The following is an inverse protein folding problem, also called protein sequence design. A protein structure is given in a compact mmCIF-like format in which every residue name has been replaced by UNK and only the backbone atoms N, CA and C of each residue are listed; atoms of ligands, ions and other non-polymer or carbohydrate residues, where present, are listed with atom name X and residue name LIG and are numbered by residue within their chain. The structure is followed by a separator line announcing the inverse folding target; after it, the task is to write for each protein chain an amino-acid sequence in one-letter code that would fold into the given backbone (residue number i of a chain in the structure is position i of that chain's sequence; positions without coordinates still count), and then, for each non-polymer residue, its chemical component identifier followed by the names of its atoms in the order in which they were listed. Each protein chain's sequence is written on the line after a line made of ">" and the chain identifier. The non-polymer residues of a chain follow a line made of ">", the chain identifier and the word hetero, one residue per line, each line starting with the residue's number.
data_IF_152751857474
#
_entry.id   IF_152751857474
#
_cell.length_a   1.000
_cell.length_b   1.000
_cell.length_c   1.000
_cell.angle_alpha   90.00
_cell.angle_beta   90.00
_cell.angle_gamma   90.00
#
_symmetry.space_group_name_H-M   'P 1'
#
loop_
_entity.id
_entity.type
_entity.pdbx_description
1 polymer ?
#
# COMPACT_ATOMS: atom_id res chain seq x y z
N UNK A 1 -15.51 -77.94 -27.85
CA UNK A 1 -15.25 -77.69 -26.29
C UNK A 1 -14.72 -76.87 -26.59
N UNK A 2 -16.33 -75.93 -26.03
CA UNK A 2 -15.29 -74.39 -26.28
C UNK A 2 -15.36 -74.09 -24.91
N UNK A 3 -14.47 -73.31 -24.36
CA UNK A 3 -13.50 -72.85 -22.98
C UNK A 3 -14.35 -71.31 -23.23
N UNK A 4 -15.21 -70.88 -22.10
CA UNK A 4 -15.48 -69.62 -21.56
C UNK A 4 -15.02 -69.05 -20.78
N UNK A 5 -13.75 -68.06 -20.56
CA UNK A 5 -13.32 -67.53 -19.99
C UNK A 5 -13.86 -66.30 -18.99
N UNK A 6 -14.48 -66.26 -18.00
CA UNK A 6 -15.60 -65.35 -17.37
C UNK A 6 -13.70 -64.31 -16.76
N UNK A 7 -14.01 -62.95 -17.50
CA UNK A 7 -13.06 -61.98 -16.89
C UNK A 7 -13.86 -60.95 -15.94
N UNK A 8 -13.62 -61.78 -14.28
CA UNK A 8 -14.10 -60.87 -13.31
C UNK A 8 -13.38 -59.55 -13.27
N UNK A 9 -13.84 -58.36 -13.76
CA UNK A 9 -13.77 -57.17 -13.32
C UNK A 9 -13.99 -56.56 -11.98
N UNK A 10 -13.05 -56.46 -11.16
CA UNK A 10 -13.56 -55.79 -9.60
C UNK A 10 -13.28 -54.43 -9.87
N UNK A 11 -14.61 -53.79 -8.78
CA UNK A 11 -14.74 -52.49 -8.74
C UNK A 11 -13.35 -51.65 -8.20
N UNK A 12 -12.81 -50.95 -8.29
CA UNK A 12 -11.52 -50.19 -8.20
C UNK A 12 -12.36 -49.13 -7.15
N UNK A 13 -12.68 -49.42 -5.62
CA UNK A 13 -13.06 -48.13 -4.94
C UNK A 13 -12.42 -47.45 -4.37
N UNK A 14 -12.30 -45.86 -4.94
CA UNK A 14 -11.48 -44.86 -4.99
C UNK A 14 -12.10 -44.40 -3.34
N UNK A 15 -11.07 -44.51 -2.51
CA UNK A 15 -11.04 -44.28 -0.94
C UNK A 15 -10.48 -42.39 -1.27
N UNK A 16 -11.41 -41.39 -1.64
CA UNK A 16 -11.75 -40.29 -1.20
C UNK A 16 -10.94 -39.81 0.08
N UNK A 17 -9.71 -39.79 0.88
CA UNK A 17 -9.33 -39.33 1.96
C UNK A 17 -9.76 -37.54 1.96
N UNK A 18 -10.43 -37.45 3.04
CA UNK A 18 -10.60 -36.22 3.27
C UNK A 18 -9.19 -35.63 3.20
N UNK A 19 -9.08 -34.83 2.39
CA UNK A 19 -7.79 -33.52 2.95
C UNK A 19 -8.02 -32.74 3.36
N UNK A 20 -8.29 -32.28 4.76
CA UNK A 20 -8.10 -31.41 5.37
C UNK A 20 -6.63 -31.07 5.25
N UNK A 21 -6.83 -30.31 4.55
CA UNK A 21 -6.05 -28.50 4.53
C UNK A 21 -6.63 -27.63 5.62
N UNK A 22 -6.31 -27.62 6.36
CA UNK A 22 -6.08 -26.93 7.55
C UNK A 22 -5.16 -25.75 6.88
N UNK A 23 -6.12 -24.55 6.77
CA UNK A 23 -5.51 -23.60 6.12
C UNK A 23 -4.39 -22.91 7.78
N UNK A 24 -2.93 -22.86 7.05
CA UNK A 24 -2.67 -22.38 7.93
C UNK A 24 -2.16 -21.33 8.30
N UNK A 25 -3.07 -20.51 9.56
CA UNK A 25 -3.28 -19.46 9.84
C UNK A 25 -2.21 -18.60 9.86
N UNK A 26 -1.37 -18.35 8.84
CA UNK A 26 0.08 -17.83 8.91
C UNK A 26 -0.66 -16.15 8.78
N UNK A 27 -0.21 -15.73 10.29
CA UNK A 27 -0.25 -14.24 10.29
C UNK A 27 1.44 -13.59 9.76
N UNK A 28 0.49 -12.47 9.28
CA UNK A 28 1.31 -11.91 7.86
C UNK A 28 2.45 -10.90 8.65
N UNK A 29 3.88 -10.99 8.17
CA UNK A 29 4.86 -10.24 8.80
C UNK A 29 4.33 -8.66 9.18
N UNK A 30 4.71 -8.38 9.93
CA UNK A 30 4.69 -6.90 10.42
C UNK A 30 5.64 -6.48 11.45
N UNK A 31 5.49 -5.20 10.86
CA UNK A 31 7.24 -4.67 11.70
C UNK A 31 5.87 -3.19 12.12
N UNK A 32 7.00 -2.86 13.41
CA UNK A 32 6.33 -1.52 14.44
C UNK A 32 6.62 0.17 13.37
N UNK A 33 5.37 0.33 13.00
CA UNK A 33 6.18 2.14 12.91
C UNK A 33 6.84 2.18 14.41
N UNK A 34 8.25 3.07 13.82
CA UNK A 34 9.12 3.50 14.88
C UNK A 34 8.31 4.44 15.98
N UNK A 35 7.68 5.64 14.81
CA UNK A 35 6.94 6.57 16.28
C UNK A 35 5.89 6.04 17.01
N UNK A 36 5.24 5.34 16.54
CA UNK A 36 4.20 4.94 17.40
C UNK A 36 4.56 3.74 17.88
N UNK A 37 4.93 2.61 17.52
CA UNK A 37 5.22 0.97 17.76
C UNK A 37 4.00 0.25 17.05
N UNK A 38 3.06 0.87 16.56
CA UNK A 38 1.94 0.19 15.71
C UNK A 38 2.40 -0.76 15.34
N UNK A 39 2.12 -1.96 14.76
CA UNK A 39 2.23 -2.97 13.77
C UNK A 39 1.26 -2.66 12.03
N UNK A 40 2.48 -3.18 11.63
CA UNK A 40 1.97 -2.66 10.09
C UNK A 40 2.59 -4.04 9.06
N UNK A 41 1.34 -4.28 8.21
CA UNK A 41 1.91 -5.57 7.31
C UNK A 41 2.70 -4.97 6.52
N UNK A 42 4.18 -5.63 6.60
CA UNK A 42 5.44 -5.28 5.27
C UNK A 42 5.11 -5.57 4.18
N UNK A 43 4.14 -5.99 3.86
CA UNK A 43 3.49 -6.01 2.27
C UNK A 43 2.31 -5.23 2.09
N UNK A 44 2.54 -4.09 1.16
CA UNK A 44 1.38 -3.00 1.28
C UNK A 44 1.51 -3.08 -0.47
N UNK A 45 -0.27 -2.24 -1.02
CA UNK A 45 -0.28 -2.74 -2.27
C UNK A 45 -0.57 -1.19 -2.82
N UNK A 46 0.68 -0.77 -4.08
CA UNK A 46 0.74 0.52 -4.79
C UNK A 46 -0.53 0.42 -5.74
N UNK A 47 -1.45 1.54 -5.98
CA UNK A 47 -2.35 1.97 -7.06
C UNK A 47 -1.61 2.16 -8.59
N UNK A 48 -0.28 2.90 -8.84
CA UNK A 48 -0.12 3.25 -9.61
C UNK A 48 -0.63 2.50 -11.23
N UNK A 49 -1.40 3.44 -12.07
CA UNK A 49 -1.61 2.46 -13.56
C UNK A 49 -2.67 1.60 -13.19
N UNK A 50 -2.38 0.81 -12.32
CA UNK A 50 -3.08 -0.46 -12.40
C UNK A 50 -4.61 -0.44 -12.11
N UNK A 51 -4.70 0.97 -10.93
CA UNK A 51 -6.05 1.35 -10.19
C UNK A 51 -6.95 2.43 -11.29
N UNK A 52 -6.32 2.92 -12.22
CA UNK A 52 -6.70 3.73 -13.65
C UNK A 52 -7.64 3.12 -14.37
N UNK A 53 -8.83 2.92 -13.75
CA UNK A 53 -9.46 1.95 -14.93
C UNK A 53 -11.00 2.37 -14.94
N UNK A 54 -10.80 4.16 -14.85
CA UNK A 54 -12.39 5.37 -15.15
C UNK A 54 -13.18 4.60 -14.32
N UNK A 55 -14.65 4.13 -15.36
CA UNK A 55 -15.42 3.89 -15.21
C UNK A 55 -16.34 2.94 -15.35
N UNK A 56 -14.99 1.72 -16.20
CA UNK A 56 -15.27 0.33 -16.32
C UNK A 56 -15.18 -0.47 -15.15
N UNK A 57 -16.50 -0.98 -15.34
CA UNK A 57 -17.08 -1.90 -14.32
C UNK A 57 -16.55 -3.64 -14.23
N UNK A 58 -16.02 -3.63 -15.07
CA UNK A 58 -15.60 -4.90 -14.70
C UNK A 58 -13.95 -4.91 -14.63
N UNK A 59 -13.57 -3.87 -14.54
CA UNK A 59 -11.99 -3.89 -14.29
C UNK A 59 -12.29 -3.77 -12.85
N UNK A 60 -13.00 -2.80 -12.25
CA UNK A 60 -13.89 -2.41 -11.06
C UNK A 60 -14.10 -3.76 -10.13
N UNK A 61 -14.33 -4.35 -10.72
CA UNK A 61 -14.61 -5.60 -9.78
C UNK A 61 -13.54 -6.51 -9.78
N UNK A 62 -12.99 -6.69 -10.92
CA UNK A 62 -11.42 -7.49 -10.94
C UNK A 62 -10.65 -7.00 -9.74
N UNK A 63 -10.18 -4.99 -10.01
CA UNK A 63 -9.49 -4.62 -8.58
C UNK A 63 -10.32 -4.85 -7.41
N UNK A 64 -11.27 -4.69 -7.33
CA UNK A 64 -12.29 -5.69 -6.06
C UNK A 64 -12.14 -6.57 -5.47
N UNK A 65 -12.30 -7.96 -6.49
CA UNK A 65 -11.31 -8.84 -6.03
C UNK A 65 -10.00 -8.90 -5.59
N UNK A 66 -8.51 -8.13 -5.84
CA UNK A 66 -7.58 -8.16 -5.61
C UNK A 66 -7.33 -7.62 -4.28
N UNK A 67 -8.44 -6.49 -4.31
CA UNK A 67 -8.11 -5.76 -2.53
C UNK A 67 -8.95 -6.88 -1.71
N UNK A 68 -9.75 -7.83 -2.17
CA UNK A 68 -10.81 -8.61 -1.31
C UNK A 68 -9.34 -10.08 -0.51
N UNK A 69 -8.76 -10.11 -1.82
CA UNK A 69 -7.60 -10.97 -1.83
C UNK A 69 -6.57 -10.71 -0.84
N UNK A 70 -6.14 -9.27 -0.95
CA UNK A 70 -5.13 -8.73 -0.22
C UNK A 70 -5.36 -8.95 1.24
N UNK A 71 -6.75 -8.03 1.69
CA UNK A 71 -7.03 -8.45 2.90
C UNK A 71 -7.28 -9.22 3.71
N UNK A 72 -7.46 -10.53 2.76
CA UNK A 72 -7.48 -11.79 2.91
C UNK A 72 -6.28 -12.48 3.80
N UNK A 73 -5.43 -12.09 2.91
CA UNK A 73 -4.12 -12.32 2.92
C UNK A 73 -3.45 -11.33 4.70
N UNK A 74 -3.98 -10.69 5.47
CA UNK A 74 -3.59 -10.23 5.85
C UNK A 74 -3.15 -8.84 5.77
N UNK A 75 -2.75 -8.19 4.43
CA UNK A 75 -2.51 -7.00 4.07
C UNK A 75 -3.12 -6.09 4.41
N UNK A 76 -2.37 -4.53 4.36
CA UNK A 76 -3.32 -3.58 4.94
C UNK A 76 -3.19 -2.11 4.15
N UNK A 77 -2.12 -2.04 3.70
CA UNK A 77 -1.37 -0.51 3.07
C UNK A 77 -2.12 -0.59 1.86
N UNK A 78 -2.58 0.18 2.10
CA UNK A 78 -3.19 0.59 0.12
C UNK A 78 -2.28 2.42 0.03
N UNK A 79 -1.57 1.97 -1.27
CA UNK A 79 -1.11 3.44 -1.52
C UNK A 79 -1.86 4.26 -2.72
N UNK A 80 -2.39 5.27 -2.53
CA UNK A 80 -2.25 5.88 -4.19
C UNK A 80 -1.90 7.10 -4.19
N UNK A 81 -2.85 8.19 -5.23
CA UNK A 81 -1.93 9.60 -5.01
C UNK A 81 -3.17 10.11 -6.21
N UNK A 82 -3.17 11.71 -5.94
CA UNK A 82 -3.70 12.52 -6.69
C UNK A 82 -3.75 12.00 -8.14
N UNK A 83 -2.27 11.80 -8.26
CA UNK A 83 -1.99 11.79 -9.53
C UNK A 83 -1.83 10.90 -10.28
N UNK A 84 -2.84 9.97 -9.86
CA UNK A 84 -2.59 8.37 -10.66
C UNK A 84 -4.01 8.32 -11.17
N UNK A 85 -4.46 9.34 -11.86
CA UNK A 85 -5.94 9.39 -12.70
C UNK A 85 -6.99 9.34 -11.92
N UNK A 86 -8.21 8.11 -11.73
CA UNK A 86 -8.93 7.60 -11.17
C UNK A 86 -8.66 6.70 -10.25
N UNK A 87 -7.34 6.63 -10.05
CA UNK A 87 -6.92 5.34 -9.34
C UNK A 87 -7.31 5.50 -7.52
N UNK A 88 -7.76 6.91 -6.91
CA UNK A 88 -7.96 7.22 -5.51
C UNK A 88 -10.14 6.78 -5.17
N UNK A 89 -10.45 7.48 -6.83
CA UNK A 89 -12.11 7.25 -6.70
C UNK A 89 -12.23 5.70 -6.93
N UNK A 90 -11.58 5.10 -7.27
CA UNK A 90 -11.70 3.52 -8.10
C UNK A 90 -11.38 2.98 -6.71
N UNK A 91 -10.22 2.98 -5.78
CA UNK A 91 -9.76 2.78 -4.53
C UNK A 91 -10.97 2.77 -3.48
N UNK A 92 -11.50 3.83 -3.34
CA UNK A 92 -13.16 4.03 -2.64
C UNK A 92 -14.03 3.52 -2.79
N UNK A 93 -14.10 3.12 -4.19
CA UNK A 93 -15.40 2.24 -4.72
C UNK A 93 -15.37 0.94 -4.67
N UNK A 94 -14.51 0.51 -4.61
CA UNK A 94 -13.91 -0.70 -4.10
C UNK A 94 -13.63 -1.27 -2.56
N UNK A 95 -13.39 -0.07 -1.68
CA UNK A 95 -13.49 0.13 -0.10
C UNK A 95 -14.81 -0.24 0.45
N UNK A 96 -15.79 0.54 -0.10
CA UNK A 96 -17.37 0.56 0.17
C UNK A 96 -17.60 -0.63 -0.17
N UNK A 97 -17.84 -1.21 -1.53
CA UNK A 97 -17.98 -2.86 -2.21
C UNK A 97 -17.35 -3.55 -0.95
N UNK A 98 -16.15 -3.62 -0.41
CA UNK A 98 -16.13 -4.66 0.95
C UNK A 98 -16.16 -4.57 2.10
N UNK A 99 -17.08 -3.73 2.61
CA UNK A 99 -17.51 -2.96 3.36
C UNK A 99 -16.69 -2.48 4.85
N UNK A 100 -15.61 -1.45 4.05
CA UNK A 100 -13.70 -0.77 4.64
C UNK A 100 -13.77 -2.15 5.37
N UNK A 101 -12.42 -3.37 4.91
CA UNK A 101 -12.10 -3.47 5.84
C UNK A 101 -11.29 -3.07 7.29
N UNK A 102 -11.55 -4.37 8.00
CA UNK A 102 -10.42 -3.63 9.03
C UNK A 102 -9.42 -4.16 8.74
N UNK A 103 -8.59 -3.29 9.62
CA UNK A 103 -6.80 -3.62 9.42
C UNK A 103 -6.54 -2.65 8.02
N UNK A 104 -7.38 -2.10 7.10
CA UNK A 104 -7.26 -0.90 5.86
C UNK A 104 -6.35 0.09 7.04
N UNK A 105 -4.78 0.40 6.22
CA UNK A 105 -3.93 1.55 6.58
C UNK A 105 -4.25 2.65 5.06
N UNK A 106 -4.55 3.66 5.15
CA UNK A 106 -4.90 4.12 3.83
C UNK A 106 -3.42 5.45 3.73
N UNK A 107 -3.03 5.00 2.34
CA UNK A 107 -1.85 5.82 2.18
C UNK A 107 -2.18 6.72 0.94
N UNK A 108 -2.24 8.17 1.21
CA UNK A 108 -2.06 8.82 -0.33
C UNK A 108 -1.09 9.53 -0.19
N UNK A 109 -0.89 10.57 -1.11
CA UNK A 109 -0.22 11.92 -1.47
C UNK A 109 -0.84 13.35 -1.12
N UNK A 110 -0.12 14.21 -1.68
CA UNK A 110 -0.56 15.65 -1.91
C UNK A 110 0.64 16.14 -3.45
N UNK A 111 0.02 16.45 -4.75
CA UNK A 111 0.91 16.88 -5.68
C UNK A 111 0.40 17.97 -6.56
N UNK A 112 1.25 19.01 -5.66
CA UNK A 112 0.88 20.01 -6.69
C UNK A 112 1.95 21.33 -5.68
N UNK A 113 2.62 22.29 -6.66
CA UNK A 113 3.08 23.46 -6.07
C UNK A 113 2.65 24.34 -5.39
N UNK A 114 0.85 24.46 -5.44
CA UNK A 114 0.12 25.31 -4.66
C UNK A 114 -0.20 24.67 -3.22
N UNK A 115 -0.01 25.15 -1.98
CA UNK A 115 -1.01 24.87 -0.64
C UNK A 115 -2.01 25.09 -0.47
N UNK A 116 -2.30 26.00 -1.25
CA UNK A 116 -3.84 26.23 -1.23
C UNK A 116 -4.68 25.07 -1.92
N UNK A 117 -4.33 24.83 -2.99
CA UNK A 117 -4.52 23.53 -3.86
C UNK A 117 -4.28 22.08 -3.40
N UNK A 118 -3.09 21.94 -2.30
CA UNK A 118 -2.73 21.54 -2.01
C UNK A 118 -3.72 20.84 -0.68
N UNK A 119 -4.44 21.97 -0.28
CA UNK A 119 -5.72 21.41 1.23
C UNK A 119 -6.45 20.98 0.08
N UNK A 120 -6.71 21.66 -0.93
CA UNK A 120 -7.99 20.65 -1.68
C UNK A 120 -7.70 19.46 -2.03
N UNK A 121 -6.95 19.48 -2.53
CA UNK A 121 -6.69 18.41 -3.28
C UNK A 121 -6.47 17.08 -1.90
N UNK A 122 -6.23 17.34 -0.74
CA UNK A 122 -6.24 16.38 0.60
C UNK A 122 -7.27 15.93 0.63
N UNK A 123 -8.39 17.48 0.51
CA UNK A 123 -9.54 17.06 1.11
C UNK A 123 -10.74 16.53 0.19
N UNK A 124 -9.92 16.98 -1.16
CA UNK A 124 -10.78 15.54 -2.33
C UNK A 124 -10.62 13.68 -2.52
N UNK A 125 -9.08 13.81 -1.91
CA UNK A 125 -8.77 12.57 -1.86
C UNK A 125 -9.56 11.60 -0.50
N UNK A 126 -9.74 12.63 0.37
CA UNK A 126 -10.66 11.85 1.91
C UNK A 126 -12.03 11.97 1.02
N UNK A 127 -12.73 12.48 0.39
CA UNK A 127 -14.25 12.31 -0.08
C UNK A 127 -13.66 11.24 -1.29
N UNK A 128 -12.84 10.69 -1.57
CA UNK A 128 -12.87 9.74 -2.72
C UNK A 128 -12.56 8.14 -2.07
N UNK A 129 -12.02 8.36 -1.24
CA UNK A 129 -11.48 7.30 -0.47
C UNK A 129 -13.18 7.21 0.61
N UNK A 130 -13.45 7.45 0.87
CA UNK A 130 -14.99 7.72 1.73
C UNK A 130 -14.45 7.15 2.88
N UNK A 131 -13.25 8.23 3.70
CA UNK A 131 -13.01 8.12 4.77
C UNK A 131 -12.88 8.98 5.39
N UNK A 132 -13.07 9.14 6.91
CA UNK A 132 -13.07 10.73 7.59
C UNK A 132 -11.68 11.05 8.10
N UNK A 133 -10.47 10.36 8.00
CA UNK A 133 -9.00 10.80 8.32
C UNK A 133 -8.61 9.33 7.09
N UNK A 134 -7.57 9.47 6.47
CA UNK A 134 -6.49 8.67 6.02
C UNK A 134 -5.16 9.05 7.17
N UNK A 135 -4.57 7.50 6.76
CA UNK A 135 -3.32 7.07 7.80
C UNK A 135 -2.01 8.04 7.70
N UNK A 136 -1.94 7.82 6.81
CA UNK A 136 -0.93 8.38 5.72
C UNK A 136 -0.68 9.45 4.64
N UNK A 137 -0.64 10.87 4.94
CA UNK A 137 -0.56 11.56 3.72
C UNK A 137 1.28 11.76 3.34
N UNK A 138 1.30 11.85 2.20
CA UNK A 138 2.87 11.93 2.16
C UNK A 138 3.35 13.12 1.12
N UNK A 139 4.18 13.92 0.63
CA UNK A 139 4.69 15.05 -0.27
C UNK A 139 5.27 14.21 -1.20
N UNK A 140 4.64 14.16 -2.49
CA UNK A 140 4.77 13.34 -3.68
C UNK A 140 5.99 14.03 -4.34
N UNK A 141 6.82 13.14 -4.36
CA UNK A 141 8.21 13.38 -5.25
C UNK A 141 8.92 15.01 -4.26
N UNK A 142 8.71 15.05 -3.47
CA UNK A 142 9.13 16.43 -3.09
C UNK A 142 9.08 18.00 -3.65
N UNK A 143 7.52 17.74 -4.29
CA UNK A 143 7.04 19.01 -4.77
C UNK A 143 6.97 19.97 -3.59
N UNK A 144 7.56 20.97 -3.51
CA UNK A 144 7.09 22.22 -2.85
C UNK A 144 7.25 21.42 -1.45
N UNK A 145 7.76 20.98 -0.61
CA UNK A 145 7.78 20.10 0.25
C UNK A 145 7.91 20.67 1.68
N UNK A 146 8.53 22.03 1.56
CA UNK A 146 8.74 22.44 2.83
C UNK A 146 7.55 23.60 2.72
N UNK A 147 6.52 23.78 2.25
CA UNK A 147 5.17 24.27 2.18
C UNK A 147 4.09 23.11 2.85
N UNK A 148 3.78 22.21 2.01
CA UNK A 148 3.47 21.12 2.13
C UNK A 148 3.43 20.37 3.69
N UNK A 149 4.51 20.32 4.08
CA UNK A 149 5.35 19.83 5.18
C UNK A 149 4.68 20.25 6.12
N UNK A 150 4.60 21.75 5.96
CA UNK A 150 4.03 22.51 7.40
C UNK A 150 2.58 22.36 7.37
N UNK A 151 1.99 22.13 6.23
CA UNK A 151 0.58 21.94 6.35
C UNK A 151 -0.43 20.44 7.16
N UNK A 152 0.67 19.75 6.30
CA UNK A 152 0.84 18.10 6.95
C UNK A 152 1.15 17.88 8.26
N UNK A 153 1.77 18.53 9.25
CA UNK A 153 2.48 19.07 10.62
C UNK A 153 1.00 19.29 11.33
N UNK A 154 0.91 20.52 10.50
CA UNK A 154 -0.35 21.08 11.31
C UNK A 154 -1.68 20.08 11.38
N UNK A 155 -2.24 19.63 10.30
CA UNK A 155 -2.63 18.17 10.08
C UNK A 155 -2.65 17.08 11.36
N UNK A 156 -1.63 16.75 11.11
CA UNK A 156 -1.58 15.38 12.42
C UNK A 156 -1.33 16.24 13.84
N UNK A 157 -1.07 17.47 14.12
CA UNK A 157 -1.63 17.76 15.46
C UNK A 157 -2.60 18.14 15.53
N UNK A 158 -3.08 18.46 14.73
CA UNK A 158 -5.31 18.54 14.79
C UNK A 158 -5.82 17.13 14.97
N UNK A 159 -5.07 16.18 14.70
CA UNK A 159 -5.72 14.47 14.69
C UNK A 159 -6.33 14.31 13.13
N UNK A 160 -6.23 15.22 12.22
CA UNK A 160 -6.58 14.99 10.87
C UNK A 160 -6.21 14.11 9.93
N UNK A 161 -5.17 13.96 10.51
CA UNK A 161 -3.70 12.69 9.79
C UNK A 161 -3.20 12.02 11.26
N UNK A 162 -3.14 10.82 10.77
CA UNK A 162 -1.92 9.94 11.38
C UNK A 162 -0.54 10.12 11.79
N UNK A 163 0.01 9.66 10.45
CA UNK A 163 1.56 9.55 9.66
C UNK A 163 1.34 10.88 8.88
N UNK A 164 2.80 11.46 8.85
CA UNK A 164 3.30 12.58 7.50
C UNK A 164 4.22 11.81 6.79
N UNK A 165 4.61 12.13 5.41
CA UNK A 165 5.97 11.49 5.03
C UNK A 165 5.81 12.43 4.07
N UNK A 166 6.79 11.47 3.11
CA UNK A 166 7.30 11.94 1.94
C UNK A 166 7.95 11.20 0.40
N UNK A 167 8.11 11.65 -0.82
CA UNK A 167 8.11 10.49 -1.39
C UNK A 167 9.29 10.86 -2.80
N UNK A 168 9.58 9.87 -2.81
CA UNK A 168 10.69 10.25 -3.94
C UNK A 168 10.27 8.24 -5.09
N UNK A 169 10.87 8.61 -6.37
CA UNK A 169 10.58 7.49 -7.30
C UNK A 169 11.90 7.52 -8.30
N UNK A 170 12.09 6.42 -8.56
CA UNK A 170 13.22 6.61 -9.50
C UNK A 170 14.87 6.73 -9.18
N UNK A 171 15.13 6.60 -8.13
CA UNK A 171 16.64 7.19 -7.51
C UNK A 171 17.06 8.53 -7.44
N UNK A 172 15.83 9.22 -7.74
CA UNK A 172 15.99 10.77 -7.79
C UNK A 172 15.82 11.70 -6.60
N UNK A 173 16.82 12.59 -6.35
CA UNK A 173 16.56 13.75 -5.63
C UNK A 173 16.97 13.21 -4.02
N UNK A 174 18.18 12.01 -4.15
CA UNK A 174 18.58 11.27 -2.93
C UNK A 174 19.33 12.57 -1.91
N UNK A 175 20.10 13.40 -2.34
CA UNK A 175 20.62 14.52 -1.42
C UNK A 175 19.71 15.43 -0.86
N UNK A 176 18.95 15.64 -1.35
CA UNK A 176 17.44 16.37 -0.68
C UNK A 176 16.67 15.80 0.31
N UNK A 177 16.36 14.37 -0.23
CA UNK A 177 15.71 13.18 0.65
C UNK A 177 16.37 13.10 2.09
N UNK A 178 18.21 12.70 1.95
CA UNK A 178 18.20 12.76 3.02
C UNK A 178 18.69 14.04 4.18
N UNK A 179 18.53 15.40 3.55
CA UNK A 179 18.29 16.65 4.11
C UNK A 179 16.62 16.64 4.90
N UNK A 180 16.11 15.90 4.28
CA UNK A 180 14.31 16.15 4.66
C UNK A 180 14.53 15.29 6.22
N UNK A 181 15.40 13.98 5.74
CA UNK A 181 15.46 13.18 6.73
C UNK A 181 15.99 13.20 8.03
N UNK A 182 16.63 14.06 7.88
CA UNK A 182 17.92 14.83 9.07
C UNK A 182 17.29 16.21 9.52
N UNK A 183 16.11 16.61 9.68
CA UNK A 183 15.71 17.95 9.72
C UNK A 183 14.21 17.88 10.32
N UNK A 184 13.26 16.68 9.14
CA UNK A 184 11.87 17.22 9.49
C UNK A 184 11.44 16.06 10.31
N UNK A 185 10.68 16.23 11.12
CA UNK A 185 9.82 15.50 12.07
C UNK A 185 9.11 14.88 11.16
N UNK A 186 8.99 13.80 10.26
CA UNK A 186 8.22 12.92 9.47
C UNK A 186 8.41 11.65 10.16
N UNK A 187 7.02 10.70 9.94
CA UNK A 187 6.92 9.36 10.11
C UNK A 187 7.51 8.14 9.19
N UNK A 188 7.24 8.70 7.94
CA UNK A 188 7.37 7.31 7.17
C UNK A 188 8.40 8.74 5.74
N UNK A 189 8.73 7.83 4.86
CA UNK A 189 9.56 7.75 4.35
C UNK A 189 9.43 7.20 2.49
N UNK A 190 9.24 7.36 1.39
CA UNK A 190 8.83 6.17 0.43
C UNK A 190 9.77 6.49 -0.58
N UNK A 191 10.91 5.50 -0.73
CA UNK A 191 12.05 5.94 -1.66
C UNK A 191 11.95 4.13 -3.11
N UNK A 192 12.96 4.40 -4.22
CA UNK A 192 12.94 3.34 -4.42
C UNK A 192 13.91 2.61 -4.55
N UNK A 193 13.40 1.14 -3.54
CA UNK A 193 14.68 0.15 -2.82
C UNK A 193 14.39 -1.16 -3.63
N UNK A 194 15.17 -1.73 -4.26
CA UNK A 194 14.77 -3.04 -5.01
C UNK A 194 16.31 -3.91 -5.28
N UNK A 195 16.27 -5.20 -5.96
CA UNK A 195 17.32 -5.97 -6.26
C UNK A 195 18.45 -5.23 -7.00
N UNK A 196 18.17 -4.64 -7.58
CA UNK A 196 19.10 -3.66 -8.46
C UNK A 196 19.20 -2.20 -8.55
N UNK A 197 17.80 -1.68 -8.08
CA UNK A 197 18.48 -0.21 -7.22
C UNK A 197 18.81 0.09 -5.70
N UNK A 198 20.19 0.22 -5.27
CA UNK A 198 20.18 -0.09 -4.02
C UNK A 198 21.10 1.03 -3.46
N UNK A 199 20.58 2.02 -3.69
CA UNK A 199 21.65 3.18 -3.84
C UNK A 199 21.33 4.10 -2.49
N UNK A 200 19.95 3.93 -1.94
CA UNK A 200 19.56 4.07 -0.81
C UNK A 200 20.22 3.36 0.44
N UNK A 201 20.88 2.41 0.14
CA UNK A 201 21.57 1.39 0.96
C UNK A 201 22.64 2.28 2.36
N UNK A 202 23.54 3.04 0.96
CA UNK A 202 24.75 4.00 1.46
C UNK A 202 24.07 4.70 2.68
N UNK A 203 23.37 5.52 2.48
CA UNK A 203 22.64 6.61 3.17
C UNK A 203 21.48 6.70 3.96
N UNK A 204 20.25 6.53 3.20
CA UNK A 204 18.73 6.92 3.08
C UNK A 204 18.27 5.55 4.20
N UNK A 205 18.79 4.31 4.17
CA UNK A 205 18.34 3.75 5.09
C UNK A 205 18.71 3.63 6.48
N UNK A 206 20.50 3.78 6.35
CA UNK A 206 20.89 3.59 8.03
C UNK A 206 20.32 5.41 8.16
N UNK A 207 19.99 6.56 7.64
CA UNK A 207 19.45 7.43 8.35
C UNK A 207 17.92 7.53 9.08
N UNK A 208 17.24 6.94 7.99
CA UNK A 208 16.30 6.24 8.05
C UNK A 208 15.92 6.14 9.50
N UNK A 209 16.84 4.91 9.86
CA UNK A 209 16.51 3.69 10.92
C UNK A 209 17.29 4.66 12.19
N UNK A 210 18.24 5.43 11.91
CA UNK A 210 18.08 6.06 13.46
C UNK A 210 17.65 7.55 13.79
N UNK A 211 16.88 7.52 12.97
CA UNK A 211 15.94 9.47 13.28
C UNK A 211 14.56 8.53 13.43
N UNK A 212 14.36 6.99 13.12
CA UNK A 212 13.22 6.31 14.30
C UNK A 212 12.13 6.43 12.40
N UNK A 213 12.42 6.88 11.32
CA UNK A 213 11.71 6.98 10.78
C UNK A 213 10.91 5.62 9.38
N UNK A 214 9.46 5.25 9.56
CA UNK A 214 9.68 3.92 8.34
C UNK A 214 9.80 4.17 7.13
N UNK A 215 10.03 3.08 6.49
CA UNK A 215 10.52 3.05 5.62
C UNK A 215 9.65 2.18 3.86
N UNK A 216 8.91 2.50 3.16
CA UNK A 216 8.13 2.44 2.40
C UNK A 216 9.28 1.92 1.28
N UNK A 217 9.61 1.19 0.88
CA UNK A 217 9.99 0.38 -0.51
C UNK A 217 9.16 0.68 -2.01
N UNK A 218 8.92 1.55 -2.81
CA UNK A 218 8.20 1.25 -4.03
C UNK A 218 9.04 0.48 -5.05
N UNK A 219 8.86 0.35 -6.10
CA UNK A 219 8.83 -0.64 -7.28
C UNK A 219 9.54 -1.47 -7.11
N UNK A 220 9.55 -2.40 -5.95
CA UNK A 220 10.30 -4.01 -5.48
C UNK A 220 10.51 -4.86 -6.70
N UNK A 221 9.62 -4.55 -7.53
CA UNK A 221 9.98 -5.86 -9.05
C UNK A 221 10.48 -4.55 -9.76
N UNK A 222 10.72 -3.52 -9.82
CA UNK A 222 10.69 -2.61 -11.38
C UNK A 222 9.36 -2.55 -12.06
N UNK A 223 8.91 -2.03 -12.17
CA UNK A 223 7.68 -1.86 -12.91
C UNK A 223 6.99 -0.40 -13.08
#
# INVERSE_FOLDING_TARGET
>A
RAFLSALVVAPLSFLTLPGNSRAVDVKPLAKPIPSTGEPLPVVGMGTWITFNVADDPVARDARTDVLRAVFAAGGGMIDSSPMYGTAEAVVGGCLARLDRPKGLFSATKVWTSSIAEGVEQIAKSERLWGLPRLDLLQVHNLLNWRGHLGTLSAMKADGKVRYIGVTTSHGRRHAELAQILETQPIDFVQLTYNIEDREAEARLLPLAAERGIAVIANRPFQG
#
